data_IF_196836918224
#
_entry.id   IF_196836918224
#
_cell.length_a   1.000
_cell.length_b   1.000
_cell.length_c   1.000
_cell.angle_alpha   90.00
_cell.angle_beta   90.00
_cell.angle_gamma   90.00
#
_symmetry.space_group_name_H-M   'P 1'
#
loop_
_entity.id
_entity.type
_entity.pdbx_description
1 polymer ?
#
# COMPACT_ATOMS: atom_id res chain seq x y z
N UNK A 1 -5.76 12.14 -11.44
CA UNK A 1 -5.90 10.49 -10.71
C UNK A 1 -7.36 10.14 -11.47
N UNK A 2 -6.92 8.71 -11.64
CA UNK A 2 -7.58 7.95 -12.75
C UNK A 2 -8.14 6.54 -11.64
N UNK A 3 -9.48 6.16 -11.11
CA UNK A 3 -10.21 4.98 -10.77
C UNK A 3 -10.37 3.92 -11.86
N UNK A 4 -9.77 2.62 -11.92
CA UNK A 4 -10.45 1.92 -12.90
C UNK A 4 -10.44 0.96 -12.53
N UNK A 5 -11.62 0.06 -12.94
CA UNK A 5 -12.52 -0.92 -12.41
C UNK A 5 -12.15 -1.98 -14.50
N UNK A 6 -10.87 -2.77 -14.11
CA UNK A 6 -10.24 -3.51 -15.47
C UNK A 6 -11.27 -4.77 -15.76
N UNK A 7 -12.34 -5.42 -14.64
CA UNK A 7 -13.21 -6.27 -14.60
C UNK A 7 -14.59 -6.33 -15.91
N UNK A 8 -14.79 -4.52 -15.72
CA UNK A 8 -15.68 -4.34 -16.77
C UNK A 8 -15.41 -3.00 -17.37
N UNK A 9 -14.38 -3.16 -17.56
CA UNK A 9 -13.48 -1.97 -18.53
C UNK A 9 -14.01 -0.91 -18.32
N UNK A 10 -13.69 0.16 -17.15
CA UNK A 10 -14.42 1.12 -17.04
C UNK A 10 -13.48 2.14 -16.08
N UNK A 11 -13.31 3.41 -16.35
CA UNK A 11 -12.22 3.98 -15.97
C UNK A 11 -12.87 4.96 -15.69
N UNK A 12 -12.58 6.39 -14.76
CA UNK A 12 -13.35 7.55 -14.31
C UNK A 12 -12.05 8.45 -13.81
N UNK A 13 -11.85 9.98 -14.31
CA UNK A 13 -10.91 10.21 -14.46
C UNK A 13 -11.60 11.24 -13.37
N UNK A 14 -10.74 11.23 -12.10
CA UNK A 14 -10.91 12.34 -11.07
C UNK A 14 -10.75 14.01 -11.16
N UNK A 15 -11.27 14.87 -10.40
CA UNK A 15 -10.93 16.09 -10.66
C UNK A 15 -9.82 16.06 -10.54
N UNK A 16 -8.88 17.33 -10.84
CA UNK A 16 -7.93 17.95 -9.90
C UNK A 16 -8.12 18.17 -8.31
N UNK A 17 -7.50 17.64 -7.53
CA UNK A 17 -7.15 17.94 -6.39
C UNK A 17 -6.55 19.21 -5.97
N UNK A 18 -6.77 20.36 -5.60
CA UNK A 18 -6.37 21.87 -4.92
C UNK A 18 -5.00 21.72 -4.43
N UNK A 19 -3.95 21.37 -4.89
CA UNK A 19 -2.69 21.54 -4.35
C UNK A 19 -1.61 22.78 -4.64
N UNK A 20 -0.88 22.99 -2.82
CA UNK A 20 -0.11 24.29 -3.51
C UNK A 20 0.82 23.51 -4.83
N UNK A 21 1.40 24.44 -5.50
CA UNK A 21 2.08 24.26 -6.44
C UNK A 21 3.53 23.96 -6.22
N UNK A 22 4.23 23.57 -5.16
CA UNK A 22 5.33 23.74 -4.54
C UNK A 22 6.35 22.72 -5.18
N UNK A 23 6.78 22.64 -5.71
CA UNK A 23 7.67 21.05 -6.50
C UNK A 23 8.28 20.52 -5.70
N UNK A 24 8.07 20.45 -4.27
CA UNK A 24 8.49 19.74 -3.07
C UNK A 24 7.52 19.09 -2.88
N UNK A 25 6.21 18.74 -3.13
CA UNK A 25 5.26 18.28 -2.40
C UNK A 25 5.26 16.56 -2.23
N UNK A 26 5.10 15.49 -1.09
CA UNK A 26 4.80 14.30 -1.18
C UNK A 26 3.62 13.93 -1.50
N UNK A 27 2.98 12.98 -2.58
CA UNK A 27 1.48 12.54 -1.83
C UNK A 27 1.33 11.25 -1.60
N UNK A 28 0.21 11.15 -0.77
CA UNK A 28 -0.26 9.83 -0.43
C UNK A 28 -1.25 9.57 -1.15
N UNK A 29 -1.82 8.18 -1.43
CA UNK A 29 -3.47 8.27 -1.89
C UNK A 29 -3.41 6.50 -1.09
N UNK A 30 -4.92 6.71 -0.93
CA UNK A 30 -5.03 5.07 -0.63
C UNK A 30 -6.77 5.34 -1.71
N UNK A 31 -7.88 4.05 -1.57
CA UNK A 31 -8.56 3.93 -2.18
C UNK A 31 -9.36 2.62 -1.23
N UNK A 32 -11.00 2.75 -1.56
CA UNK A 32 -11.67 1.84 -0.37
C UNK A 32 -12.79 2.27 -0.34
N UNK A 33 -13.81 1.47 -0.27
CA UNK A 33 -15.55 1.14 0.33
C UNK A 33 -15.85 1.80 1.66
N UNK A 34 -15.86 2.74 1.54
CA UNK A 34 -16.73 2.74 3.00
C UNK A 34 -18.00 1.94 3.46
N UNK A 35 -18.28 1.04 3.62
CA UNK A 35 -19.44 -0.03 4.09
C UNK A 35 -20.40 0.52 5.17
N UNK A 36 -20.18 1.38 5.73
CA UNK A 36 -21.65 2.07 6.69
C UNK A 36 -22.14 2.91 5.72
N UNK A 37 -21.63 3.92 4.83
CA UNK A 37 -22.51 4.79 4.17
C UNK A 37 -22.50 4.18 2.05
N UNK A 38 -21.78 3.39 2.27
CA UNK A 38 -22.07 2.47 0.84
C UNK A 38 -21.54 3.32 -0.40
N UNK A 39 -20.15 3.86 0.18
CA UNK A 39 -19.43 4.74 -1.00
C UNK A 39 -18.15 4.30 -1.38
N UNK A 40 -17.69 4.67 -2.03
CA UNK A 40 -16.41 4.42 -2.39
C UNK A 40 -15.67 5.51 -2.16
N UNK A 41 -14.40 6.07 -1.53
CA UNK A 41 -13.79 7.05 -1.16
C UNK A 41 -12.28 6.86 -1.34
N UNK A 42 -11.91 7.69 -2.07
CA UNK A 42 -10.34 8.15 -2.02
C UNK A 42 -10.24 9.33 -1.25
N UNK A 43 -8.83 8.95 -0.75
CA UNK A 43 -7.84 9.67 0.37
C UNK A 43 -6.71 10.38 -0.38
N UNK A 44 -6.40 11.37 -0.38
CA UNK A 44 -4.88 11.96 -0.93
C UNK A 44 -4.46 12.72 0.56
N UNK A 45 -3.11 12.06 1.01
CA UNK A 45 -2.33 13.33 1.67
C UNK A 45 -1.38 13.94 1.53
N UNK A 46 -1.03 14.96 1.66
CA UNK A 46 0.12 15.87 0.90
C UNK A 46 1.08 16.56 1.91
N UNK A 47 2.36 16.04 1.95
CA UNK A 47 3.41 16.89 2.67
C UNK A 47 3.95 17.63 1.86
N UNK A 48 4.35 18.85 2.33
CA UNK A 48 5.15 19.29 1.30
C UNK A 48 6.14 20.47 2.76
N UNK A 49 7.02 20.91 2.36
CA UNK A 49 8.05 22.08 3.46
C UNK A 49 7.57 23.46 2.69
N UNK A 50 6.67 24.00 4.17
CA UNK A 50 7.28 25.34 4.27
C UNK A 50 7.46 26.38 5.45
N UNK A 51 8.18 27.10 4.99
CA UNK A 51 9.17 28.17 6.15
C UNK A 51 9.83 26.81 7.06
N UNK A 52 10.39 26.19 6.78
CA UNK A 52 11.32 25.03 7.19
C UNK A 52 10.77 23.74 8.25
N UNK A 53 9.12 24.11 8.04
CA UNK A 53 8.55 23.25 8.38
C UNK A 53 8.07 22.52 7.74
N UNK A 54 7.42 21.33 8.66
CA UNK A 54 6.48 19.96 7.68
C UNK A 54 5.15 20.60 7.74
N UNK A 55 4.38 20.76 6.14
CA UNK A 55 3.24 20.75 6.50
C UNK A 55 2.36 19.64 5.87
N UNK A 56 1.04 19.48 6.55
CA UNK A 56 0.26 18.86 5.66
C UNK A 56 -1.02 18.90 5.20
N UNK A 57 -2.10 17.96 4.11
CA UNK A 57 -3.13 18.40 3.88
C UNK A 57 -4.00 16.73 3.45
N UNK A 58 -4.86 16.58 4.31
CA UNK A 58 -5.83 15.70 3.11
C UNK A 58 -6.75 15.86 2.83
N UNK A 59 -7.01 15.45 1.42
CA UNK A 59 -8.38 15.59 1.12
C UNK A 59 -9.03 14.00 1.28
N UNK A 60 -10.12 14.50 0.18
CA UNK A 60 -11.28 13.02 0.64
C UNK A 60 -12.47 13.82 -0.58
N UNK A 61 -12.26 12.32 -1.69
CA UNK A 61 -13.27 12.77 -2.88
C UNK A 61 -14.15 10.93 -2.60
N UNK A 62 -15.32 11.38 -2.66
CA UNK A 62 -16.64 10.66 -2.96
C UNK A 62 -17.24 10.06 -4.15
N UNK A 63 -16.52 8.76 -4.48
CA UNK A 63 -16.87 8.93 -6.15
C UNK A 63 -18.41 8.91 -6.47
N UNK A 64 -18.93 10.23 -7.14
CA UNK A 64 -20.02 10.63 -7.26
C UNK A 64 -20.16 12.05 -6.88
N UNK A 65 -19.59 12.66 -6.04
CA UNK A 65 -19.86 13.75 -5.55
C UNK A 65 -19.07 15.15 -6.20
N UNK A 66 -18.58 14.35 -7.29
CA UNK A 66 -17.93 15.40 -8.26
C UNK A 66 -16.97 16.43 -7.50
N UNK A 67 -16.47 16.22 -6.31
CA UNK A 67 -15.55 17.69 -5.68
C UNK A 67 -14.92 16.68 -4.19
N UNK A 68 -13.76 17.67 -4.19
CA UNK A 68 -12.12 17.04 -2.89
C UNK A 68 -13.09 18.08 -1.62
N UNK A 69 -13.34 16.96 -0.67
CA UNK A 69 -13.37 18.09 0.58
C UNK A 69 -12.38 17.73 1.19
N UNK A 70 -12.03 18.67 2.03
CA UNK A 70 -10.54 18.45 2.95
C UNK A 70 -10.91 18.06 3.85
N UNK A 71 -10.43 17.28 4.82
CA UNK A 71 -10.93 16.92 6.27
C UNK A 71 -8.92 17.06 7.41
N UNK A 72 -9.88 17.68 8.23
CA UNK A 72 -8.94 18.04 9.80
C UNK A 72 -7.66 16.85 10.40
N UNK A 73 -6.69 18.16 10.64
CA UNK A 73 -5.72 16.92 11.26
C UNK A 73 -5.12 15.94 10.24
N UNK A 74 -4.83 16.49 9.50
CA UNK A 74 -4.05 15.23 8.62
C UNK A 74 -2.00 15.63 9.47
N UNK A 75 -1.97 14.00 9.50
CA UNK A 75 -0.97 13.92 10.20
C UNK A 75 0.80 14.45 8.91
N UNK A 76 1.47 14.88 10.04
CA UNK A 76 2.72 15.79 9.33
C UNK A 76 3.92 14.29 9.57
N UNK A 77 4.01 13.48 9.34
CA UNK A 77 4.68 12.19 9.37
C UNK A 77 5.21 12.03 8.22
N UNK A 78 6.60 11.32 8.25
CA UNK A 78 7.11 10.95 6.44
C UNK A 78 6.68 9.31 6.57
N UNK A 79 5.89 9.26 5.40
CA UNK A 79 5.52 7.93 5.25
C UNK A 79 7.02 7.14 3.95
N UNK A 80 6.77 5.33 4.26
CA UNK A 80 7.80 4.88 3.50
C UNK A 80 7.59 4.36 1.95
N UNK A 81 5.59 4.90 1.62
CA UNK A 81 5.21 3.77 0.68
C UNK A 81 3.79 4.65 0.50
N UNK A 82 4.02 5.35 -0.91
CA UNK A 82 3.04 6.50 -1.55
C UNK A 82 1.70 5.91 -1.53
N UNK A 83 1.40 4.60 -1.45
CA UNK A 83 0.08 3.92 -1.72
C UNK A 83 -0.21 3.36 -0.35
N UNK A 84 -1.95 3.10 -0.14
CA UNK A 84 -2.28 2.49 1.30
C UNK A 84 -2.46 1.22 1.44
N UNK A 85 -2.71 0.01 2.29
CA UNK A 85 -3.43 -0.90 2.69
C UNK A 85 -4.76 -1.18 2.64
N UNK A 86 -5.72 -1.18 2.24
CA UNK A 86 -7.56 -1.12 2.39
C UNK A 86 -7.73 -2.47 3.78
N UNK A 87 -8.03 -2.27 5.11
CA UNK A 87 -8.36 -3.17 5.74
C UNK A 87 -9.10 -2.27 6.78
N UNK A 88 -10.37 -3.65 7.32
CA UNK A 88 -11.41 -3.04 7.92
C UNK A 88 -12.52 -2.21 7.83
N UNK A 89 -12.25 -1.60 6.71
CA UNK A 89 -13.35 -0.03 6.66
C UNK A 89 -11.97 1.29 6.55
N UNK A 90 -10.63 0.60 6.81
CA UNK A 90 -9.78 2.03 7.01
C UNK A 90 -9.06 1.68 6.09
N UNK A 91 -7.82 2.92 5.86
CA UNK A 91 -6.84 3.00 5.02
C UNK A 91 -6.00 3.12 5.51
N UNK A 92 -4.31 2.47 5.76
CA UNK A 92 -3.56 2.59 6.23
C UNK A 92 -1.66 2.34 5.70
N UNK A 93 -1.48 3.25 6.10
CA UNK A 93 0.06 3.71 5.61
C UNK A 93 1.42 3.90 6.54
N UNK A 94 2.25 3.23 6.22
CA UNK A 94 3.32 2.98 7.61
C UNK A 94 4.23 4.01 7.17
N UNK A 95 4.70 4.46 8.35
CA UNK A 95 5.80 6.05 8.84
C UNK A 95 6.50 5.56 9.65
N UNK A 96 7.79 6.70 9.79
CA UNK A 96 8.49 6.72 11.22
C UNK A 96 7.46 7.14 12.33
N UNK A 97 7.80 6.55 13.59
CA UNK A 97 7.35 7.47 14.55
C UNK A 97 8.41 8.75 15.21
N UNK A 98 7.82 9.88 14.82
CA UNK A 98 8.74 10.93 15.23
C UNK A 98 8.74 11.29 16.27
N UNK A 99 7.86 10.81 17.65
CA UNK A 99 7.90 10.92 18.97
C UNK A 99 9.48 9.72 19.83
N UNK A 100 9.68 8.90 18.61
CA UNK A 100 10.61 8.31 19.36
C UNK A 100 11.98 8.62 18.59
N UNK A 101 12.96 8.75 19.32
CA UNK A 101 14.32 8.72 18.75
C UNK A 101 14.88 7.36 18.33
N UNK A 102 14.61 6.04 19.02
CA UNK A 102 14.78 4.76 18.71
C UNK A 102 14.55 3.99 17.10
N UNK A 103 13.67 5.05 15.97
CA UNK A 103 13.08 4.99 14.51
C UNK A 103 12.84 4.02 14.78
N UNK A 104 11.37 3.42 15.63
CA UNK A 104 10.43 2.28 15.58
C UNK A 104 9.42 3.37 14.19
N UNK A 105 8.73 2.47 14.10
CA UNK A 105 7.62 2.48 13.30
C UNK A 105 6.32 2.39 13.34
N UNK A 106 5.75 3.10 12.73
CA UNK A 106 3.77 3.25 13.65
C UNK A 106 3.11 3.13 12.19
N UNK A 107 1.98 2.79 12.11
CA UNK A 107 1.17 2.84 11.03
C UNK A 107 -0.34 3.63 11.50
N UNK A 108 -0.36 4.78 10.87
CA UNK A 108 -1.42 5.62 10.56
C UNK A 108 -1.84 4.81 9.76
N UNK A 109 -3.89 5.15 10.26
CA UNK A 109 -4.79 4.56 9.70
C UNK A 109 -5.64 5.61 9.56
N UNK A 110 -6.94 5.88 8.56
CA UNK A 110 -7.70 6.28 7.90
C UNK A 110 -9.22 5.59 8.13
N UNK A 111 -9.87 5.79 8.99
CA UNK A 111 -11.35 5.46 9.04
C UNK A 111 -12.29 6.28 7.62
N UNK A 112 -12.88 5.47 6.72
CA UNK A 112 -13.21 5.46 5.53
C UNK A 112 -14.83 6.01 6.59
N UNK A 113 -15.80 5.55 7.10
CA UNK A 113 -16.57 5.93 7.38
C UNK A 113 -16.75 7.31 8.78
N UNK A 114 -16.20 7.19 9.81
CA UNK A 114 -15.41 8.40 10.64
C UNK A 114 -14.75 9.71 10.24
N UNK A 115 -14.34 9.00 8.80
CA UNK A 115 -13.36 10.06 8.23
C UNK A 115 -12.14 10.55 9.32
N UNK A 116 -11.60 10.32 10.25
CA UNK A 116 -10.87 10.19 10.79
C UNK A 116 -9.21 9.38 11.19
N UNK A 117 -8.59 10.42 11.65
CA UNK A 117 -7.07 9.83 11.62
C UNK A 117 -6.78 8.46 12.74
N UNK A 118 -6.22 7.70 12.76
CA UNK A 118 -5.80 6.97 13.97
C UNK A 118 -4.19 6.39 13.80
N UNK A 119 -3.73 5.95 14.71
CA UNK A 119 -2.55 4.96 15.02
C UNK A 119 -2.75 4.05 15.06
N UNK A 120 -2.58 2.55 14.79
CA UNK A 120 -2.52 1.25 15.27
C UNK A 120 -1.21 0.52 15.68
N UNK A 121 -0.97 -0.33 16.32
CA UNK A 121 0.16 -1.20 16.35
C UNK A 121 1.09 -1.52 14.95
N UNK A 122 2.65 -1.00 14.81
CA UNK A 122 3.28 -1.84 14.11
C UNK A 122 4.24 -2.79 14.94
N UNK A 123 4.61 -4.05 14.19
CA UNK A 123 5.61 -5.14 14.56
C UNK A 123 6.53 -4.46 14.59
N UNK A 124 7.75 -4.52 15.51
CA UNK A 124 8.99 -4.69 15.58
C UNK A 124 9.74 -5.39 14.81
N UNK A 125 9.96 -4.68 13.92
CA UNK A 125 11.21 -4.93 12.85
C UNK A 125 12.24 -4.15 12.20
N UNK A 126 13.29 -4.43 11.79
CA UNK A 126 14.50 -4.05 11.77
C UNK A 126 14.74 -3.29 10.32
N UNK A 127 13.87 -1.90 10.25
CA UNK A 127 13.90 -1.36 8.61
C UNK A 127 15.36 0.03 8.60
N UNK A 128 16.08 0.06 8.35
CA UNK A 128 16.92 1.46 7.99
C UNK A 128 16.35 2.02 7.03
N UNK A 129 15.60 1.80 5.69
CA UNK A 129 15.41 2.65 4.87
C UNK A 129 15.53 4.05 4.62
N UNK A 130 15.36 4.60 5.80
CA UNK A 130 15.14 6.39 6.44
C UNK A 130 16.52 6.81 6.18
N UNK A 131 17.49 6.32 6.06
CA UNK A 131 19.06 6.99 6.24
C UNK A 131 19.48 7.40 4.82
N UNK A 132 18.77 6.34 3.83
CA UNK A 132 19.79 6.34 2.39
C UNK A 132 19.27 6.53 0.84
N UNK A 133 17.73 7.26 0.67
CA UNK A 133 17.09 7.99 -0.41
C UNK A 133 15.47 7.42 -0.27
N UNK A 134 14.76 8.50 -0.53
CA UNK A 134 13.38 8.74 -0.84
C UNK A 134 13.43 7.89 -2.37
N UNK A 135 14.65 7.60 -3.07
CA UNK A 135 14.88 7.23 -4.59
C UNK A 135 14.99 5.51 -4.45
N UNK A 136 15.31 5.19 -3.71
CA UNK A 136 15.22 3.75 -3.79
C UNK A 136 13.57 3.27 -3.15
N UNK A 137 13.24 2.32 -4.16
CA UNK A 137 11.96 1.72 -4.01
C UNK A 137 12.05 0.42 -2.60
N UNK A 138 11.86 1.69 -1.54
CA UNK A 138 12.14 -0.03 -0.26
C UNK A 138 11.57 -0.77 -0.76
N UNK A 139 11.81 -2.09 -0.12
CA UNK A 139 11.11 -3.31 -0.02
C UNK A 139 10.57 -3.68 1.30
N UNK A 140 10.50 -2.37 1.99
CA UNK A 140 9.47 -2.51 2.93
C UNK A 140 8.17 -1.91 2.12
N UNK A 141 6.69 -2.93 2.81
CA UNK A 141 5.36 -2.60 1.77
C UNK A 141 4.58 -2.70 3.27
N UNK A 142 3.41 -2.17 3.57
CA UNK A 142 2.19 -2.28 3.80
C UNK A 142 1.04 -2.78 2.87
N UNK A 143 0.53 -3.75 3.11
CA UNK A 143 -0.55 -4.22 2.35
C UNK A 143 -1.30 -4.94 2.97
N UNK A 144 -2.32 -5.70 2.35
CA UNK A 144 -3.74 -6.37 2.61
C UNK A 144 -3.02 -7.61 1.98
N UNK A 145 -3.18 -8.50 2.99
CA UNK A 145 -2.96 -10.13 2.69
C UNK A 145 -4.32 -10.93 3.57
N UNK A 146 -4.83 -11.67 2.49
CA UNK A 146 -5.94 -12.64 2.96
C UNK A 146 -6.68 -12.10 4.21
N UNK A 147 -7.58 -10.97 3.89
CA UNK A 147 -8.20 -9.77 4.93
C UNK A 147 -7.54 -8.93 6.43
N UNK A 148 -6.33 -9.63 6.03
CA UNK A 148 -5.21 -8.85 7.16
C UNK A 148 -4.17 -7.89 6.45
N UNK A 149 -4.43 -6.70 8.02
CA UNK A 149 -3.14 -6.05 7.11
C UNK A 149 -1.68 -6.86 7.57
N UNK A 150 -0.62 -6.53 6.96
CA UNK A 150 0.11 -7.23 6.67
C UNK A 150 1.28 -6.49 6.39
N UNK A 151 2.75 -6.70 7.00
CA UNK A 151 4.09 -5.86 6.86
C UNK A 151 4.95 -6.92 6.18
N UNK A 152 5.46 -6.59 4.89
CA UNK A 152 6.31 -7.10 4.12
C UNK A 152 7.78 -6.85 4.23
N UNK A 153 8.78 -7.22 4.81
CA UNK A 153 10.08 -6.74 4.90
C UNK A 153 10.96 -7.47 4.06
N UNK A 154 11.56 -6.93 2.58
CA UNK A 154 12.72 -7.85 2.29
C UNK A 154 13.90 -6.91 1.87
N UNK A 155 13.98 -5.80 2.85
CA UNK A 155 14.95 -4.76 2.26
C UNK A 155 16.71 -6.03 3.33
N UNK A 156 16.84 -6.55 3.78
CA UNK A 156 17.43 -7.28 4.68
C UNK A 156 17.35 -8.49 4.78
N UNK A 157 18.60 -9.55 5.08
CA UNK A 157 19.06 -10.95 5.13
C UNK A 157 18.71 -11.64 3.86
N UNK A 158 18.71 -12.69 3.84
CA UNK A 158 18.40 -14.09 2.71
C UNK A 158 17.04 -14.28 3.59
N UNK A 159 16.24 -13.49 3.75
CA UNK A 159 14.69 -13.57 3.98
C UNK A 159 14.22 -12.66 3.65
N UNK A 160 12.90 -12.91 3.05
CA UNK A 160 11.52 -11.58 3.13
C UNK A 160 11.02 -12.19 4.58
N UNK A 161 10.66 -11.20 5.43
CA UNK A 161 9.68 -11.49 6.80
C UNK A 161 8.45 -11.16 6.73
N UNK A 162 7.33 -11.75 6.92
CA UNK A 162 6.27 -11.20 6.46
C UNK A 162 4.92 -11.60 7.97
N UNK A 163 4.86 -10.48 7.95
CA UNK A 163 3.84 -9.89 9.77
C UNK A 163 2.95 -9.86 9.14
N UNK A 164 1.70 -10.80 9.71
CA UNK A 164 0.43 -10.29 9.47
C UNK A 164 -0.61 -10.14 10.65
N UNK A 165 -1.32 -9.48 10.81
CA UNK A 165 -2.48 -8.82 12.42
C UNK A 165 -3.19 -9.74 11.91
N UNK A 166 -3.14 -10.59 13.14
CA UNK A 166 -4.60 -11.50 13.03
C UNK A 166 -5.63 -11.57 13.27
N UNK A 167 -5.84 -10.38 14.29
CA UNK A 167 -6.71 -9.68 14.80
C UNK A 167 -6.31 -8.13 15.25
N UNK A 168 -7.55 -7.59 13.93
CA UNK A 168 -6.90 -5.74 14.05
C UNK A 168 -7.01 -5.07 15.30
N UNK A 169 -6.14 -4.30 14.80
CA UNK A 169 -5.59 -3.23 16.05
C UNK A 169 -4.73 -3.75 17.25
N UNK A 170 -4.66 -5.33 17.32
CA UNK A 170 -4.00 -5.96 18.46
C UNK A 170 -2.68 -6.02 18.39
N UNK A 171 -2.00 -5.73 18.76
CA UNK A 171 -0.63 -5.66 18.94
C UNK A 171 0.32 -6.93 18.84
N UNK A 172 -0.75 -7.80 20.24
CA UNK A 172 0.46 -8.95 20.17
C UNK A 172 -0.21 -10.44 19.28
N UNK A 173 -1.32 -9.93 18.39
CA UNK A 173 -1.71 -10.86 17.52
C UNK A 173 -0.76 -10.46 15.82
N UNK A 174 0.18 -9.72 15.67
CA UNK A 174 1.30 -10.18 14.86
C UNK A 174 1.76 -11.24 14.81
N UNK A 175 1.89 -12.11 13.63
CA UNK A 175 2.47 -13.48 13.48
C UNK A 175 3.59 -13.26 12.45
N UNK A 176 4.54 -13.78 12.38
CA UNK A 176 5.74 -13.63 11.84
C UNK A 176 6.36 -14.97 11.20
N UNK A 177 6.21 -14.78 9.78
CA UNK A 177 7.24 -16.11 9.14
C UNK A 177 7.97 -15.74 8.10
N UNK A 178 9.11 -16.28 7.71
CA UNK A 178 10.05 -15.95 7.05
C UNK A 178 10.63 -16.92 5.90
N UNK A 179 10.49 -16.31 4.32
CA UNK A 179 10.42 -17.35 3.21
C UNK A 179 12.11 -16.86 2.78
N UNK A 180 13.09 -17.77 2.44
CA UNK A 180 13.85 -17.82 1.50
C UNK A 180 13.95 -17.23 0.72
N UNK A 181 15.33 -16.33 0.26
CA UNK A 181 15.38 -15.06 -0.93
C UNK A 181 16.25 -15.95 -1.84
N UNK A 182 16.42 -17.40 -1.64
CA UNK A 182 17.36 -18.28 -2.32
C UNK A 182 16.83 -19.08 -4.27
N UNK A 183 15.55 -18.49 -3.98
CA UNK A 183 14.82 -18.47 -5.47
C UNK A 183 14.88 -17.23 -5.99
N UNK A 184 14.89 -15.84 -5.61
CA UNK A 184 15.04 -14.48 -5.91
C UNK A 184 16.54 -14.58 -5.93
N UNK A 185 17.83 -14.97 -5.15
CA UNK A 185 18.58 -14.80 -5.50
C UNK A 185 19.41 -15.71 -7.18
N UNK A 186 18.88 -16.65 -7.00
CA UNK A 186 18.72 -17.62 -8.01
C UNK A 186 18.26 -17.29 -9.67
N UNK A 187 17.15 -16.21 -9.57
CA UNK A 187 16.78 -15.37 -10.48
C UNK A 187 17.32 -13.66 -10.99
N UNK A 188 18.19 -14.01 -10.05
CA UNK A 188 18.83 -12.11 -9.76
C UNK A 188 18.01 -10.89 -9.65
N UNK A 189 17.14 -11.33 -9.02
CA UNK A 189 15.79 -10.49 -8.61
C UNK A 189 16.12 -9.57 -7.57
N UNK A 190 15.84 -8.25 -7.69
CA UNK A 190 16.76 -7.33 -6.47
C UNK A 190 15.51 -6.44 -6.31
N UNK A 191 14.21 -6.78 -6.50
CA UNK A 191 13.14 -5.93 -5.76
C UNK A 191 11.95 -7.09 -5.78
N UNK A 192 11.15 -7.05 -4.49
CA UNK A 192 10.13 -7.96 -4.40
C UNK A 192 8.90 -7.22 -3.49
N UNK A 193 7.64 -7.50 -4.06
CA UNK A 193 6.45 -6.75 -3.67
C UNK A 193 5.47 -7.95 -3.04
N UNK A 194 5.01 -7.86 -2.37
CA UNK A 194 3.78 -8.68 -2.25
C UNK A 194 2.60 -8.18 -2.85
N UNK A 195 1.40 -8.83 -3.34
CA UNK A 195 0.65 -8.80 -4.35
C UNK A 195 -0.76 -8.78 -3.48
N UNK A 196 -0.65 -10.27 -2.97
CA UNK A 196 -2.15 -10.94 -2.44
C UNK A 196 -2.03 -12.33 -1.77
N UNK A 197 -2.42 -12.90 -1.00
CA UNK A 197 -2.86 -14.25 -0.21
C UNK A 197 -3.35 -14.87 -0.97
N UNK A 198 -3.83 -15.78 -1.65
CA UNK A 198 -4.69 -17.01 -1.99
C UNK A 198 -5.44 -17.86 -0.75
N UNK A 199 -5.98 -18.19 -1.14
CA UNK A 199 -6.77 -19.90 -0.12
C UNK A 199 -5.89 -20.59 0.16
N UNK A 200 -4.71 -21.26 -0.87
CA UNK A 200 -4.31 -22.51 -0.98
C UNK A 200 -2.64 -22.43 -0.04
N UNK A 201 -2.83 -21.27 0.63
CA UNK A 201 -1.24 -20.96 1.17
C UNK A 201 -0.64 -20.36 0.32
N UNK A 202 -1.04 -19.51 -0.37
CA UNK A 202 0.04 -19.18 -1.83
C UNK A 202 0.23 -17.48 -1.50
N UNK A 203 1.53 -16.73 -1.56
CA UNK A 203 1.90 -15.80 -1.71
C UNK A 203 1.90 -15.23 -2.91
N UNK A 204 1.61 -14.64 -3.34
CA UNK A 204 1.78 -14.00 -4.92
C UNK A 204 2.72 -13.06 -4.62
N UNK A 205 4.22 -12.99 -5.31
CA UNK A 205 4.83 -11.92 -4.78
C UNK A 205 5.56 -11.56 -6.31
N UNK A 206 5.53 -9.94 -6.81
CA UNK A 206 5.90 -9.21 -8.12
C UNK A 206 7.08 -9.16 -8.00
N UNK A 207 8.31 -9.27 -8.64
CA UNK A 207 9.91 -9.59 -8.25
C UNK A 207 9.57 -8.67 -9.55
N UNK A 208 10.86 -7.57 -9.21
CA UNK A 208 11.40 -6.39 -9.68
C UNK A 208 10.35 -5.76 -11.09
N UNK A 209 9.04 -5.55 -10.49
CA UNK A 209 8.03 -5.39 -11.47
C UNK A 209 7.78 -5.68 -12.54
N UNK A 210 8.16 -6.78 -12.86
CA UNK A 210 8.23 -7.69 -14.01
C UNK A 210 7.52 -9.29 -14.27
N UNK A 211 8.11 -9.62 -13.10
CA UNK A 211 8.06 -11.18 -13.12
C UNK A 211 7.18 -11.66 -11.42
N UNK A 212 5.72 -12.52 -12.26
CA UNK A 212 4.76 -12.69 -11.18
C UNK A 212 5.24 -14.38 -10.67
N UNK A 213 5.09 -14.39 -8.63
CA UNK A 213 5.97 -15.49 -8.42
C UNK A 213 4.71 -16.04 -7.28
N UNK A 214 4.47 -17.56 -7.83
CA UNK A 214 3.73 -18.24 -6.22
C UNK A 214 4.31 -18.95 -5.38
N UNK A 215 4.52 -18.05 -4.10
CA UNK A 215 5.45 -19.20 -3.13
C UNK A 215 4.50 -19.68 -2.23
N UNK A 216 4.25 -21.17 -1.87
CA UNK A 216 3.68 -21.97 -0.98
C UNK A 216 3.79 -21.85 0.50
N UNK A 217 3.04 -21.96 1.25
CA UNK A 217 3.70 -21.09 2.76
C UNK A 217 3.76 -22.62 3.09
N UNK A 218 3.41 -23.94 2.76
CA UNK A 218 3.36 -24.97 3.32
C UNK A 218 4.39 -25.86 2.96
N UNK A 219 4.72 -26.28 1.72
CA UNK A 219 5.91 -26.80 1.19
C UNK A 219 6.96 -25.71 1.14
N UNK A 220 7.02 -24.53 1.22
CA UNK A 220 8.12 -23.79 0.70
C UNK A 220 8.40 -23.57 -0.76
N UNK A 221 7.86 -23.92 -1.55
CA UNK A 221 8.14 -24.33 -3.02
C UNK A 221 7.28 -22.42 -3.83
N UNK A 222 8.40 -22.55 -4.94
CA UNK A 222 8.48 -20.91 -5.79
C UNK A 222 7.94 -21.55 -7.17
N UNK A 223 6.68 -20.74 -7.79
CA UNK A 223 6.30 -21.10 -9.25
C UNK A 223 5.97 -19.75 -9.76
N UNK A 224 6.84 -19.67 -10.97
CA UNK A 224 6.88 -18.53 -11.81
C UNK A 224 5.32 -18.51 -12.25
N UNK A 225 4.56 -17.49 -12.29
CA UNK A 225 3.48 -17.57 -13.27
C UNK A 225 3.24 -17.28 -13.99
N UNK A 226 2.59 -17.18 -15.33
CA UNK A 226 2.48 -16.70 -16.34
C UNK A 226 1.07 -16.37 -16.43
N UNK A 227 0.84 -15.12 -17.33
CA UNK A 227 -0.34 -14.41 -17.16
C UNK A 227 -0.53 -14.51 -18.67
N UNK A 228 -2.05 -14.93 -19.13
CA UNK A 228 -2.81 -15.04 -19.94
C UNK A 228 -2.63 -13.14 -20.59
N UNK A 229 -2.15 -13.02 -21.82
CA UNK A 229 -2.25 -11.93 -22.59
C UNK A 229 -0.63 -10.86 -22.33
N UNK A 230 0.19 -11.06 -20.87
CA UNK A 230 0.92 -10.33 -20.71
C UNK A 230 2.59 -11.71 -21.39
N UNK A 231 2.67 -11.16 -22.81
CA UNK A 231 4.10 -11.83 -23.05
C UNK A 231 5.00 -11.43 -21.99
N UNK A 232 6.20 -12.40 -21.97
CA UNK A 232 6.96 -12.33 -20.51
C UNK A 232 7.96 -11.10 -20.71
N UNK A 233 7.72 -10.27 -21.60
CA UNK A 233 8.57 -9.01 -21.25
C UNK A 233 7.61 -7.78 -21.00
N UNK A 234 6.79 -7.58 -19.84
CA UNK A 234 6.62 -5.82 -19.43
C UNK A 234 7.03 -5.04 -19.41
N UNK A 235 8.15 -5.26 -20.02
CA UNK A 235 8.89 -4.11 -20.94
C UNK A 235 7.82 -3.02 -21.65
N UNK A 236 6.85 -3.38 -22.26
CA UNK A 236 6.04 -2.94 -23.15
C UNK A 236 4.53 -2.42 -22.24
N UNK A 237 5.01 -2.03 -21.29
CA UNK A 237 4.19 -1.54 -19.79
C UNK A 237 4.85 -0.50 -19.56
N UNK A 238 3.64 0.74 -20.06
CA UNK A 238 4.03 2.04 -20.01
C UNK A 238 4.58 1.92 -18.24
N UNK A 239 5.72 2.50 -18.31
CA UNK A 239 6.28 2.97 -16.77
C UNK A 239 5.42 3.43 -15.92
N UNK A 240 4.32 3.50 -15.47
CA UNK A 240 3.48 4.49 -14.40
C UNK A 240 4.31 4.38 -12.90
N UNK A 241 4.87 5.43 -12.85
CA UNK A 241 5.10 5.60 -11.48
C UNK A 241 3.53 5.68 -10.88
N UNK A 242 2.81 4.64 -10.82
CA UNK A 242 1.77 4.51 -10.32
C UNK A 242 1.81 3.23 -9.50
N UNK A 243 1.28 3.57 -8.49
CA UNK A 243 0.43 1.82 -7.31
C UNK A 243 -0.49 1.17 -7.81
N UNK A 244 -0.35 0.42 -8.21
CA UNK A 244 -1.53 -0.51 -8.54
C UNK A 244 -2.14 -1.14 -7.57
N UNK A 245 -3.57 -0.80 -6.80
CA UNK A 245 -4.24 -1.88 -5.85
C UNK A 245 -4.97 -2.56 -6.71
N UNK A 246 -5.09 -3.97 -6.36
CA UNK A 246 -6.12 -5.14 -6.66
C UNK A 246 -7.19 -4.63 -5.37
N UNK A 247 -8.37 -3.96 -5.43
CA UNK A 247 -9.33 -4.26 -4.29
C UNK A 247 -10.35 -5.22 -5.23
N UNK A 248 -10.25 -6.95 -4.37
CA UNK A 248 -10.99 -7.69 -4.76
C UNK A 248 -12.26 -7.85 -3.76
N UNK A 249 -13.18 -6.95 -3.89
CA UNK A 249 -14.73 -7.25 -2.77
C UNK A 249 -15.67 -6.94 -4.00
N UNK A 250 -16.89 -7.93 -3.58
CA UNK A 250 -17.58 -8.27 -4.79
C UNK A 250 -18.16 -7.38 -6.04
N UNK A 251 -18.65 -7.40 -7.04
CA UNK A 251 -18.66 -6.39 -7.94
C UNK A 251 -19.99 -5.49 -7.57
N UNK A 252 -20.08 -5.08 -6.61
CA UNK A 252 -21.12 -3.81 -6.55
C UNK A 252 -20.68 -2.74 -7.39
N UNK A 253 -21.20 -2.20 -8.45
CA UNK A 253 -21.06 -1.41 -9.26
C UNK A 253 -20.69 0.12 -8.78
N UNK A 254 -19.75 0.99 -9.33
CA UNK A 254 -19.96 2.45 -9.18
C UNK A 254 -21.20 2.96 -10.00
N UNK A 255 -21.69 3.10 -8.88
CA UNK A 255 -23.76 3.68 -9.72
C UNK A 255 -23.01 5.07 -9.98
N UNK A 256 -22.25 5.45 -11.11
CA UNK A 256 -22.39 6.62 -12.02
C UNK A 256 -23.64 7.41 -12.72
N UNK A 257 -24.25 8.52 -11.30
CA UNK A 257 -25.62 9.18 -11.78
C UNK A 257 -25.06 9.79 -13.17
#
# INVERSE_FOLDING_TARGET
>A
MYICNPAICKCVKLLNCEFPKDRNAFVMHGFGFDTINGEFKVVVILLWVSDHALQSKAQVYTLGSNSWRTVSNAPKMLFLQGCSAFVNGSLHWLTRDDQVEDGSMIIVSFNLSSEEFGVIPCPKFNCITIMRSFTSESSTQLVELGGCLSVVEASFGNHIEIWIMKEYNVKESWTRFSVSKSYLVRMKSKRVKAVSFRKNSEIILLCDSSTLVSYNTETGNFTTLEVDGLNNNLADFPKYVGHAFSYAESLILPKSA
#
